data_IF_411080567981
#
_entry.id   IF_411080567981
#
_cell.length_a   1.000
_cell.length_b   1.000
_cell.length_c   1.000
_cell.angle_alpha   90.00
_cell.angle_beta   90.00
_cell.angle_gamma   90.00
#
_symmetry.space_group_name_H-M   'P 1'
#
loop_
_entity.id
_entity.type
_entity.pdbx_description
1 polymer ?
#
# COMPACT_ATOMS: atom_id res chain seq x y z
N UNK A 1 -28.86 -8.90 14.60
CA UNK A 1 -27.51 -7.95 14.43
C UNK A 1 -26.24 -8.03 15.42
N UNK A 2 -25.47 -8.63 14.44
CA UNK A 2 -24.15 -9.13 15.00
C UNK A 2 -23.30 -7.76 14.91
N UNK A 3 -22.96 -7.26 16.05
CA UNK A 3 -21.60 -5.95 15.62
C UNK A 3 -20.67 -6.95 15.28
N UNK A 4 -20.04 -7.25 14.33
CA UNK A 4 -18.74 -7.09 13.62
C UNK A 4 -17.09 -6.15 14.24
N UNK A 5 -17.78 -5.17 14.84
CA UNK A 5 -16.49 -4.50 15.33
C UNK A 5 -15.74 -4.68 16.79
N UNK A 6 -16.90 -5.63 17.74
CA UNK A 6 -16.49 -5.70 18.93
C UNK A 6 -15.31 -5.34 19.61
N UNK A 7 -14.55 -6.06 18.67
CA UNK A 7 -13.21 -6.94 18.68
C UNK A 7 -12.08 -5.78 17.96
N UNK A 8 -12.48 -4.58 17.12
CA UNK A 8 -11.75 -3.83 16.48
C UNK A 8 -10.86 -2.78 17.37
N UNK A 9 -9.52 -2.17 17.08
CA UNK A 9 -9.02 -1.22 17.96
C UNK A 9 -9.34 -0.41 17.98
N UNK A 10 -10.35 0.77 19.37
CA UNK A 10 -10.59 1.88 19.19
C UNK A 10 -10.08 3.27 18.26
N UNK A 11 -9.06 3.08 17.85
CA UNK A 11 -8.45 3.80 16.79
C UNK A 11 -9.05 3.97 15.48
N UNK A 12 -9.52 2.11 15.02
CA UNK A 12 -9.83 1.78 13.61
C UNK A 12 -11.66 2.33 13.24
N UNK A 13 -12.33 1.97 15.22
CA UNK A 13 -13.70 2.79 14.79
C UNK A 13 -13.67 4.08 14.80
N UNK A 14 -13.14 4.68 14.76
CA UNK A 14 -13.15 6.10 14.52
C UNK A 14 -12.83 6.49 13.47
N UNK A 15 -11.92 5.85 12.96
CA UNK A 15 -11.67 6.04 11.43
C UNK A 15 -13.13 5.77 10.28
N UNK A 16 -13.11 4.92 10.99
CA UNK A 16 -14.79 4.41 10.13
C UNK A 16 -16.02 5.53 10.24
N UNK A 17 -15.77 5.51 11.37
CA UNK A 17 -17.48 7.09 11.33
C UNK A 17 -17.27 8.61 10.86
N UNK A 18 -16.23 8.67 10.68
CA UNK A 18 -16.30 9.74 9.51
C UNK A 18 -16.38 9.84 8.02
N UNK A 19 -16.74 8.85 7.35
CA UNK A 19 -17.19 8.85 5.89
C UNK A 19 -16.14 9.83 5.67
N UNK A 20 -14.20 9.23 5.51
CA UNK A 20 -13.31 10.16 4.57
C UNK A 20 -13.07 8.84 3.51
N UNK A 21 -13.40 8.40 3.07
CA UNK A 21 -13.48 7.55 1.85
C UNK A 21 -13.50 8.32 0.35
N UNK A 22 -14.17 9.63 0.44
CA UNK A 22 -14.32 10.03 -0.40
C UNK A 22 -13.33 11.09 -0.48
N UNK A 23 -12.15 11.69 0.40
CA UNK A 23 -11.01 12.72 0.12
C UNK A 23 -9.88 12.09 0.46
N UNK A 24 -9.46 11.31 0.14
CA UNK A 24 -8.32 10.36 -0.11
C UNK A 24 -7.82 9.59 -0.79
N UNK A 25 -6.84 9.23 -1.56
CA UNK A 25 -6.48 7.81 -2.28
C UNK A 25 -4.66 7.67 -1.74
N UNK A 26 -5.10 6.33 -1.27
CA UNK A 26 -4.06 5.77 -0.53
C UNK A 26 -3.01 4.71 -1.10
N UNK A 27 -1.97 4.83 -1.19
CA UNK A 27 -0.95 4.04 -1.75
C UNK A 27 -0.49 3.19 -1.00
N UNK A 28 -0.34 1.78 -1.16
CA UNK A 28 1.06 1.14 -0.19
C UNK A 28 1.98 -0.07 -1.27
N UNK A 29 2.92 0.13 -1.29
CA UNK A 29 3.94 -0.58 -1.81
C UNK A 29 4.98 -1.52 -1.36
N UNK A 30 4.81 -2.89 -1.67
CA UNK A 30 5.71 -3.75 -0.94
C UNK A 30 7.41 -4.10 -1.84
N UNK A 31 8.33 -3.88 -1.00
CA UNK A 31 9.44 -3.33 -1.85
C UNK A 31 10.11 -4.78 -2.06
N UNK A 32 11.18 -5.24 -2.55
CA UNK A 32 11.83 -6.43 -2.91
C UNK A 32 12.70 -6.00 -3.66
N UNK A 33 14.20 -6.56 -2.99
CA UNK A 33 15.67 -6.59 -3.99
C UNK A 33 15.09 -6.69 -5.48
N UNK A 34 15.05 -7.89 -5.23
CA UNK A 34 15.17 -9.00 -6.35
C UNK A 34 14.02 -9.87 -6.61
N UNK A 35 12.92 -9.75 -7.78
CA UNK A 35 12.00 -10.59 -8.30
C UNK A 35 12.40 -11.35 -9.24
N UNK A 36 12.70 -13.24 -9.10
CA UNK A 36 12.61 -13.67 -10.06
C UNK A 36 11.79 -15.31 -10.18
N UNK A 37 11.69 -16.32 -10.61
CA UNK A 37 10.92 -17.44 -11.00
C UNK A 37 10.64 -18.12 -9.26
N UNK A 38 11.81 -17.96 -9.01
CA UNK A 38 11.86 -19.04 -7.59
C UNK A 38 10.99 -17.92 -6.36
N UNK A 39 10.61 -17.37 -6.29
CA UNK A 39 10.35 -16.14 -5.40
C UNK A 39 9.07 -15.35 -5.64
N UNK A 40 8.79 -15.10 -7.36
CA UNK A 40 7.47 -14.65 -7.55
C UNK A 40 6.16 -14.53 -7.01
N UNK A 41 5.64 -15.77 -6.64
CA UNK A 41 4.12 -16.22 -6.29
C UNK A 41 4.35 -16.04 -4.57
N UNK A 42 5.68 -15.78 -3.99
CA UNK A 42 5.46 -15.46 -2.65
C UNK A 42 5.63 -14.43 -2.29
N UNK A 43 6.80 -13.45 -3.11
CA UNK A 43 6.64 -11.65 -3.11
C UNK A 43 5.35 -11.54 -3.67
N UNK A 44 4.86 -11.55 -4.71
CA UNK A 44 3.37 -11.15 -4.66
C UNK A 44 2.21 -11.40 -3.99
N UNK A 45 2.32 -12.98 -3.21
CA UNK A 45 1.38 -12.66 -1.86
C UNK A 45 1.77 -12.22 -0.81
N UNK A 46 2.78 -11.53 -1.00
CA UNK A 46 3.08 -10.64 0.66
C UNK A 46 2.28 -9.04 0.46
N UNK A 47 2.80 -9.18 -1.41
CA UNK A 47 2.14 -7.67 -1.40
C UNK A 47 0.81 -7.44 -1.84
N UNK A 48 -0.03 -8.78 -1.84
CA UNK A 48 -1.38 -8.94 -1.91
C UNK A 48 -1.63 -8.98 0.05
N UNK A 49 -1.05 -9.74 0.93
CA UNK A 49 -1.37 -9.71 2.45
C UNK A 49 -1.08 -7.82 2.65
N UNK A 50 -0.17 -7.87 2.64
CA UNK A 50 -0.02 -6.44 3.41
C UNK A 50 -0.05 -5.22 2.21
N UNK A 51 -0.74 -5.07 0.97
CA UNK A 51 -0.78 -3.73 0.65
C UNK A 51 -2.63 -3.54 -0.27
N UNK A 52 -2.85 -4.67 0.06
CA UNK A 52 -4.94 -4.85 -0.74
C UNK A 52 -5.32 -3.99 -0.17
N UNK A 53 -4.80 -3.38 1.23
CA UNK A 53 -6.05 -2.50 1.93
C UNK A 53 -5.83 -1.42 1.68
N UNK A 54 -5.15 -0.91 0.84
CA UNK A 54 -4.99 0.75 0.42
C UNK A 54 -6.16 0.56 -1.15
N UNK A 55 -6.08 2.17 -1.78
CA UNK A 55 -7.16 2.09 -3.03
C UNK A 55 -6.22 1.67 -4.09
N UNK A 56 -4.51 1.64 -3.54
CA UNK A 56 -3.24 1.20 -4.89
C UNK A 56 -2.46 0.42 -3.97
N UNK A 57 -2.65 -0.81 -4.40
CA UNK A 57 -1.34 -1.65 -4.24
C UNK A 57 -0.28 -2.16 -4.93
N UNK A 58 0.89 -1.84 -4.42
CA UNK A 58 1.84 -2.14 -5.33
C UNK A 58 2.69 -3.28 -5.27
N UNK A 59 3.69 -4.19 -6.05
CA UNK A 59 5.07 -4.63 -5.55
C UNK A 59 6.01 -3.79 -6.50
N UNK A 60 6.69 -3.50 -5.76
CA UNK A 60 8.23 -3.04 -6.48
C UNK A 60 9.14 -3.88 -5.93
N UNK A 61 10.26 -3.67 -7.11
CA UNK A 61 10.79 -4.20 -7.43
C UNK A 61 12.55 -3.44 -8.56
N UNK A 62 13.77 -3.67 -7.49
CA UNK A 62 14.83 -3.28 -8.33
C UNK A 62 15.53 -4.01 -9.58
N UNK A 63 15.44 -5.55 -9.12
CA UNK A 63 15.46 -6.38 -10.22
C UNK A 63 14.45 -7.24 -10.69
N UNK A 64 14.62 -7.43 -12.09
CA UNK A 64 13.01 -8.53 -12.25
C UNK A 64 14.25 -9.87 -12.85
N UNK A 65 14.24 -10.68 -12.76
CA UNK A 65 15.15 -11.69 -13.80
C UNK A 65 14.58 -11.93 -15.31
N UNK A 66 13.56 -12.08 -15.39
CA UNK A 66 13.42 -13.22 -16.67
C UNK A 66 12.22 -11.91 -17.55
N UNK A 67 11.66 -12.12 -18.58
CA UNK A 67 10.45 -11.49 -19.17
C UNK A 67 9.16 -12.71 -19.40
N UNK A 68 9.68 -13.79 -18.76
CA UNK A 68 8.65 -14.81 -18.24
C UNK A 68 7.99 -14.71 -17.24
N UNK A 69 9.20 -14.14 -16.34
CA UNK A 69 8.36 -13.32 -15.06
C UNK A 69 7.19 -12.10 -15.01
N UNK A 70 7.56 -11.38 -16.20
CA UNK A 70 6.90 -10.60 -16.12
C UNK A 70 5.03 -10.75 -16.81
N UNK A 71 5.54 -12.06 -17.49
CA UNK A 71 4.14 -12.36 -17.88
C UNK A 71 3.23 -13.26 -16.82
N UNK A 72 3.94 -13.88 -16.27
CA UNK A 72 2.93 -14.54 -14.75
C UNK A 72 2.67 -13.55 -13.52
N UNK A 73 3.60 -12.17 -13.68
CA UNK A 73 3.22 -11.37 -12.83
C UNK A 73 2.01 -10.70 -13.58
N UNK A 74 1.88 -10.31 -14.64
CA UNK A 74 0.30 -10.18 -15.28
C UNK A 74 -1.03 -10.93 -15.36
N UNK A 75 -0.45 -12.22 -15.13
CA UNK A 75 -1.21 -13.39 -14.84
C UNK A 75 -1.96 -13.15 -13.34
N UNK A 76 -1.11 -13.46 -12.30
CA UNK A 76 -1.39 -12.54 -10.72
C UNK A 76 -2.17 -11.31 -10.85
N UNK A 77 -1.81 -10.16 -11.50
CA UNK A 77 -2.22 -8.76 -11.62
C UNK A 77 -4.13 -9.19 -11.82
N UNK A 78 -4.05 -9.98 -12.98
CA UNK A 78 -5.64 -10.12 -13.14
C UNK A 78 -6.35 -10.81 -12.00
N UNK A 79 -5.86 -11.43 -11.69
CA UNK A 79 -6.82 -12.22 -10.37
C UNK A 79 -6.77 -11.34 -9.15
N UNK A 80 -5.79 -10.48 -8.59
CA UNK A 80 -5.48 -9.66 -7.60
C UNK A 80 -5.48 -8.61 -7.22
N UNK A 81 -5.17 -7.65 -8.28
CA UNK A 81 -5.60 -6.29 -9.13
C UNK A 81 -4.04 -6.11 -8.53
N UNK A 82 -2.91 -6.20 -7.88
CA UNK A 82 -1.73 -5.24 -7.15
C UNK A 82 -1.00 -5.15 -9.03
N UNK A 83 -0.28 -3.68 -8.42
CA UNK A 83 0.27 -3.57 -9.79
C UNK A 83 1.53 -3.65 -9.81
N UNK A 84 2.86 -3.83 -10.72
CA UNK A 84 4.17 -3.66 -10.39
C UNK A 84 5.10 -2.44 -10.84
N UNK A 85 5.53 -1.65 -10.24
CA UNK A 85 6.70 -0.98 -10.36
C UNK A 85 8.19 -1.47 -10.70
N UNK A 86 8.87 -1.36 -11.56
CA UNK A 86 10.21 -1.62 -11.92
C UNK A 86 11.06 -0.38 -10.97
N UNK A 87 11.58 -0.16 -10.00
CA UNK A 87 12.53 1.15 -8.98
C UNK A 87 13.70 1.07 -10.06
N UNK A 88 13.86 2.06 -10.35
CA UNK A 88 15.27 2.68 -10.74
C UNK A 88 16.13 3.23 -9.62
N UNK A 89 17.14 2.20 -9.36
CA UNK A 89 18.35 2.44 -8.39
C UNK A 89 19.37 3.05 -8.31
N UNK A 90 19.42 3.62 -9.70
CA UNK A 90 21.15 3.75 -10.60
C UNK A 90 21.05 5.02 -10.33
N UNK A 91 20.15 5.39 -11.17
CA UNK A 91 20.11 6.53 -11.58
C UNK A 91 19.05 7.77 -10.83
N UNK A 92 17.70 6.94 -10.40
CA UNK A 92 16.74 8.63 -9.95
C UNK A 92 15.97 7.36 -9.78
N UNK A 93 15.29 7.08 -8.48
CA UNK A 93 13.75 7.05 -8.18
C UNK A 93 12.61 7.50 -8.35
N UNK A 94 12.77 8.85 -8.91
CA UNK A 94 11.78 9.13 -9.63
C UNK A 94 11.55 9.04 -10.92
N UNK A 95 12.51 8.24 -11.68
CA UNK A 95 12.37 7.71 -13.08
C UNK A 95 11.67 6.12 -13.41
N UNK A 96 11.81 5.71 -11.93
CA UNK A 96 10.95 4.59 -11.80
C UNK A 96 9.84 4.19 -12.85
N UNK A 97 9.59 2.68 -13.27
CA UNK A 97 9.01 2.62 -14.09
C UNK A 97 7.78 1.85 -13.93
N UNK A 98 6.36 2.09 -14.31
CA UNK A 98 5.01 1.30 -13.86
C UNK A 98 4.39 0.59 -15.02
N UNK A 99 5.24 -1.14 -14.68
CA UNK A 99 5.23 -1.90 -16.12
C UNK A 99 3.45 -2.11 -15.72
N UNK A 100 2.68 -2.24 -14.26
CA UNK A 100 1.59 -2.61 -14.45
C UNK A 100 0.96 -2.08 -13.50
N UNK A 101 -0.12 -1.29 -14.01
CA UNK A 101 -0.82 -0.20 -12.83
C UNK A 101 -1.74 -1.45 -12.21
N UNK A 102 -1.92 -0.69 -11.03
CA UNK A 102 -2.43 -1.48 -9.94
C UNK A 102 -3.84 -0.78 -10.32
N UNK A 103 -5.15 -1.92 -9.63
CA UNK A 103 -6.24 -1.76 -9.76
C UNK A 103 -6.75 -0.81 -8.75
N UNK A 104 -7.37 0.21 -8.76
CA UNK A 104 -8.30 1.00 -7.78
C UNK A 104 -9.08 0.21 -7.48
N UNK A 105 -8.61 0.43 -5.80
CA UNK A 105 -10.04 -0.13 -5.15
C UNK A 105 -10.53 1.11 -4.14
N UNK A 106 -12.23 1.25 -4.30
CA UNK A 106 -13.19 2.02 -3.90
C UNK A 106 -12.44 2.61 -2.76
N UNK A 107 -12.85 1.47 -1.87
CA UNK A 107 -12.82 1.37 -0.49
C UNK A 107 -11.70 0.82 0.46
N UNK A 108 -11.11 1.16 1.31
CA UNK A 108 -10.02 1.06 1.94
C UNK A 108 -10.43 -0.47 3.15
N UNK A 109 -9.78 -1.62 3.11
CA UNK A 109 -10.04 -2.73 3.33
C UNK A 109 -9.49 -2.46 5.24
N UNK A 110 -10.27 -1.82 6.04
CA UNK A 110 -10.18 -1.63 7.40
C UNK A 110 -9.87 -2.66 8.07
N UNK A 111 -10.11 -4.39 7.87
CA UNK A 111 -10.23 -5.51 8.44
C UNK A 111 -8.68 -5.90 8.27
N UNK A 112 -7.98 -5.79 6.78
CA UNK A 112 -6.76 -5.73 6.92
C UNK A 112 -5.61 -4.87 7.54
N UNK A 113 -6.40 -3.46 7.20
CA UNK A 113 -5.78 -1.98 8.52
C UNK A 113 -5.35 -2.72 9.56
N UNK A 114 -6.74 -2.81 10.57
CA UNK A 114 -6.57 -3.74 11.71
C UNK A 114 -5.91 -4.40 12.37
N UNK A 115 -5.68 -5.82 10.93
CA UNK A 115 -4.73 -6.52 11.60
C UNK A 115 -3.42 -6.30 11.11
N UNK A 116 -2.53 -5.42 10.11
CA UNK A 116 -1.47 -5.20 10.29
C UNK A 116 -1.26 -3.95 10.93
N UNK A 117 -1.93 -3.14 11.56
CA UNK A 117 -1.77 -2.09 12.93
C UNK A 117 -1.71 -3.07 14.39
N UNK A 118 -2.16 -4.40 14.37
CA UNK A 118 -1.65 -4.96 15.40
C UNK A 118 -0.51 -5.99 15.50
N UNK A 119 0.50 -6.11 14.17
CA UNK A 119 1.25 -6.63 13.73
C UNK A 119 2.67 -5.84 13.63
N UNK A 120 2.43 -4.84 13.49
CA UNK A 120 3.47 -3.98 12.82
C UNK A 120 3.30 -2.14 13.55
N UNK A 121 3.80 -2.21 14.34
CA UNK A 121 3.83 -0.91 15.09
C UNK A 121 3.73 0.39 14.50
N UNK A 122 5.14 -0.01 13.44
CA UNK A 122 5.16 1.60 12.17
C UNK A 122 4.19 1.99 11.91
N UNK A 123 3.05 0.66 11.10
CA UNK A 123 2.14 0.76 10.38
C UNK A 123 0.75 1.42 11.68
N UNK A 124 0.75 1.25 12.71
CA UNK A 124 0.06 1.24 13.26
C UNK A 124 0.04 3.37 13.32
N UNK A 125 1.73 3.79 13.67
CA UNK A 125 1.92 5.38 13.62
C UNK A 125 1.27 5.78 12.38
N UNK A 126 1.71 4.94 11.02
CA UNK A 126 1.16 5.72 9.98
C UNK A 126 -0.69 5.40 10.03
N UNK A 127 -0.86 4.41 11.15
CA UNK A 127 -2.59 4.55 11.03
C UNK A 127 -2.88 6.25 11.56
N UNK A 128 -2.31 6.46 12.44
CA UNK A 128 -2.44 7.22 13.45
C UNK A 128 -2.69 8.96 12.71
N UNK A 129 -1.42 9.16 11.97
CA UNK A 129 -1.90 10.21 11.18
C UNK A 129 -2.22 9.95 10.29
N UNK A 130 -3.22 9.22 9.65
CA UNK A 130 -4.23 9.05 8.83
C UNK A 130 -5.20 9.73 9.37
N UNK A 131 -5.06 9.07 10.51
CA UNK A 131 -6.56 9.82 11.34
C UNK A 131 -6.37 10.90 11.66
N UNK A 132 -5.56 11.52 12.46
CA UNK A 132 -5.07 13.21 12.63
C UNK A 132 -5.57 13.53 11.36
N UNK A 133 -4.89 13.22 10.07
CA UNK A 133 -5.57 13.94 8.86
C UNK A 133 -6.76 14.16 8.41
N UNK A 134 -7.74 13.15 8.40
CA UNK A 134 -9.46 12.80 8.62
C UNK A 134 -9.88 13.96 9.29
N UNK A 135 -9.52 14.04 10.68
CA UNK A 135 -10.46 14.82 11.83
C UNK A 135 -10.01 16.27 11.80
N UNK A 136 -8.83 16.77 11.03
CA UNK A 136 -8.44 18.08 10.82
C UNK A 136 -8.12 18.65 9.53
N UNK A 137 -7.89 17.71 8.64
CA UNK A 137 -7.89 18.51 6.67
C UNK A 137 -6.29 18.85 6.66
N UNK A 138 -5.73 18.96 7.36
CA UNK A 138 -4.52 19.31 7.71
C UNK A 138 -3.47 18.78 7.42
N UNK A 139 -2.56 18.17 6.05
CA UNK A 139 -1.59 17.66 6.44
C UNK A 139 0.11 18.14 7.26
N UNK A 140 0.38 17.48 7.91
CA UNK A 140 1.42 17.88 8.71
C UNK A 140 2.77 17.91 8.05
N UNK A 141 3.15 18.14 6.94
CA UNK A 141 4.52 18.54 6.11
C UNK A 141 5.89 17.62 6.73
N UNK A 142 6.00 18.15 7.77
CA UNK A 142 7.22 17.79 8.66
C UNK A 142 7.18 16.15 8.96
N UNK A 143 5.87 15.47 9.07
CA UNK A 143 5.51 14.18 9.17
C UNK A 143 5.38 13.04 7.71
N UNK A 144 5.76 14.05 6.44
CA UNK A 144 5.78 13.01 5.15
C UNK A 144 6.73 13.19 4.16
N UNK A 145 8.30 13.89 5.12
CA UNK A 145 9.52 13.52 4.68
C UNK A 145 9.05 14.31 3.09
N UNK A 146 8.64 15.30 3.38
CA UNK A 146 8.01 16.58 1.64
C UNK A 146 9.90 17.23 2.14
N UNK A 147 10.47 16.97 0.89
CA UNK A 147 11.68 17.72 0.07
C UNK A 147 11.24 19.02 0.92
N UNK A 148 12.31 20.05 1.70
CA UNK A 148 12.17 21.16 1.67
C UNK A 148 12.69 22.23 1.03
N UNK A 149 11.44 22.74 0.19
CA UNK A 149 11.38 23.14 -0.64
C UNK A 149 12.26 24.53 -0.61
N UNK A 150 13.90 24.04 -0.64
CA UNK A 150 14.31 25.47 -1.59
C UNK A 150 14.44 26.73 -1.94
N UNK A 151 13.82 27.42 -1.72
CA UNK A 151 14.24 29.11 -1.84
C UNK A 151 15.08 29.70 -2.05
#
# INVERSE_FOLDING_TARGET
MEDLSKEWHHEVRDCVTQYSDKRTKLWSFEAKLLINRSNMRECFSQAVSNSSWANFGYLVAAEIGSTDSLKELRTLFAAHGIGFIKLDVVDNPADSQVLIAARERPEIDWDMVNRLATENRDFLEYVKLLKQFYQTGEARPADWDVPDLDN
#
